data_IF_549199250496
#
_entry.id   IF_549199250496
#
_cell.length_a   1.000
_cell.length_b   1.000
_cell.length_c   1.000
_cell.angle_alpha   90.00
_cell.angle_beta   90.00
_cell.angle_gamma   90.00
#
_symmetry.space_group_name_H-M   'P 1'
#
loop_
_entity.id
_entity.type
_entity.pdbx_description
1 polymer ?
#
# COMPACT_ATOMS: atom_id res chain seq x y z
N UNK A 1 -19.06 26.68 -11.53
CA UNK A 1 -19.57 27.41 -10.12
C UNK A 1 -19.08 26.11 -9.11
N UNK A 2 -17.85 25.58 -8.57
CA UNK A 2 -17.64 24.56 -8.08
C UNK A 2 -18.01 25.19 -6.84
N UNK A 3 -19.40 24.51 -5.88
CA UNK A 3 -19.79 24.60 -4.91
C UNK A 3 -18.05 24.59 -3.50
N UNK A 4 -18.00 25.05 -2.51
CA UNK A 4 -17.20 25.18 -1.64
C UNK A 4 -17.29 23.75 -1.15
N UNK A 5 -16.46 22.44 -1.19
CA UNK A 5 -16.56 21.27 -0.34
C UNK A 5 -16.36 21.67 0.79
N UNK A 6 -17.06 20.80 1.97
CA UNK A 6 -16.90 21.01 3.27
C UNK A 6 -15.57 20.02 3.61
N UNK A 7 -15.03 20.44 4.66
CA UNK A 7 -13.64 19.74 5.56
C UNK A 7 -14.10 18.21 5.31
N UNK A 8 -15.44 18.01 6.32
CA UNK A 8 -16.29 17.02 6.34
C UNK A 8 -16.63 15.80 5.13
N UNK A 9 -16.75 16.51 4.51
CA UNK A 9 -16.84 15.63 2.75
C UNK A 9 -15.56 15.34 2.23
N UNK A 10 -14.11 15.83 1.83
CA UNK A 10 -13.17 15.55 2.06
C UNK A 10 -12.64 14.69 3.01
N UNK A 11 -13.02 14.09 4.48
CA UNK A 11 -12.42 13.55 5.40
C UNK A 11 -13.58 12.29 4.96
N UNK A 12 -14.29 12.50 4.51
CA UNK A 12 -15.53 11.66 4.56
C UNK A 12 -15.10 10.18 2.88
N UNK A 13 -14.98 11.13 1.80
CA UNK A 13 -14.11 10.82 1.18
C UNK A 13 -12.77 9.90 0.98
N UNK A 14 -12.11 10.37 1.81
CA UNK A 14 -10.76 9.68 1.66
C UNK A 14 -11.29 8.68 2.94
N UNK A 15 -12.13 8.38 3.55
CA UNK A 15 -12.07 7.05 4.60
C UNK A 15 -12.74 6.56 3.96
N UNK A 16 -13.64 6.52 2.59
CA UNK A 16 -13.87 5.49 1.94
C UNK A 16 -12.85 5.11 0.91
N UNK A 17 -11.99 5.77 0.17
CA UNK A 17 -11.37 4.94 -0.24
C UNK A 17 -10.06 4.74 0.64
N UNK A 18 -9.94 4.76 1.87
CA UNK A 18 -8.55 3.70 2.37
C UNK A 18 -10.07 2.55 2.85
N UNK A 19 -10.87 2.78 2.87
CA UNK A 19 -11.82 1.40 3.11
C UNK A 19 -11.52 0.26 1.51
N UNK A 20 -11.70 1.15 0.60
CA UNK A 20 -11.19 0.16 -0.68
C UNK A 20 -9.87 -0.21 -0.78
N UNK A 21 -8.99 0.52 -0.17
CA UNK A 21 -7.66 0.43 -0.44
C UNK A 21 -7.87 -0.78 0.52
N UNK A 22 -8.34 -1.54 1.87
CA UNK A 22 -8.53 -2.10 2.67
C UNK A 22 -8.54 -3.57 2.07
N UNK A 23 -9.19 -3.41 1.02
CA UNK A 23 -10.32 -4.38 0.34
C UNK A 23 -9.02 -4.67 -0.72
N UNK A 24 -8.79 -3.91 -1.72
CA UNK A 24 -7.66 -4.28 -2.70
C UNK A 24 -6.16 -4.66 -2.12
N UNK A 25 -6.20 -4.37 -0.89
CA UNK A 25 -4.69 -5.02 -0.02
C UNK A 25 -4.92 -6.61 0.14
N UNK A 26 -6.11 -6.90 0.44
CA UNK A 26 -7.00 -8.42 0.76
C UNK A 26 -6.84 -8.87 -0.22
N UNK A 27 -7.59 -8.76 -1.44
CA UNK A 27 -7.51 -9.19 -2.69
C UNK A 27 -6.25 -9.16 -3.59
N UNK A 28 -5.07 -8.65 -3.20
CA UNK A 28 -3.99 -8.49 -3.63
C UNK A 28 -4.07 -8.01 -4.97
N UNK A 29 -5.13 -6.93 -5.38
CA UNK A 29 -5.23 -6.15 -6.15
C UNK A 29 -4.42 -4.96 -6.28
N UNK A 30 -3.29 -4.97 -6.43
CA UNK A 30 -2.49 -4.16 -6.81
C UNK A 30 -2.78 -2.81 -7.73
N UNK A 31 -3.33 -2.96 -8.25
CA UNK A 31 -4.26 -1.88 -8.98
C UNK A 31 -4.82 -1.49 -9.18
N UNK A 32 -6.07 -1.66 -8.52
CA UNK A 32 -6.90 -1.22 -7.58
C UNK A 32 -6.74 -0.50 -6.54
N UNK A 33 -5.48 -1.11 -5.85
CA UNK A 33 -4.39 -0.08 -4.43
C UNK A 33 -3.62 1.34 -5.18
N UNK A 34 -3.15 0.97 -6.17
CA UNK A 34 -2.37 1.95 -6.92
C UNK A 34 -3.43 3.57 -7.59
N UNK A 35 -4.84 3.21 -8.02
CA UNK A 35 -5.89 3.64 -8.11
C UNK A 35 -6.43 4.27 -6.75
N UNK A 36 -6.73 3.93 -6.03
CA UNK A 36 -7.03 4.77 -4.40
C UNK A 36 -6.29 5.41 -4.08
N UNK A 37 -4.71 4.72 -4.03
CA UNK A 37 -3.67 5.83 -3.89
C UNK A 37 -3.61 7.39 -4.74
N UNK A 38 -3.80 7.21 -6.02
CA UNK A 38 -3.92 8.44 -7.05
C UNK A 38 -5.07 9.17 -6.46
N UNK A 39 -6.17 8.75 -6.23
CA UNK A 39 -7.28 9.21 -5.54
C UNK A 39 -7.02 10.43 -4.20
N UNK A 40 -6.32 9.23 -3.41
CA UNK A 40 -6.18 10.04 -2.11
C UNK A 40 -5.51 10.90 -2.55
N UNK A 41 -4.28 10.94 -3.15
CA UNK A 41 -2.82 11.96 -3.24
C UNK A 41 -3.76 13.36 -4.13
N UNK A 42 -4.50 13.08 -4.38
CA UNK A 42 -5.95 13.68 -5.46
C UNK A 42 -6.67 15.04 -4.07
N UNK A 43 -7.27 14.21 -2.93
CA UNK A 43 -7.68 14.53 -1.88
C UNK A 43 -6.98 15.02 -1.45
N UNK A 44 -5.38 15.04 -0.98
CA UNK A 44 -5.05 15.48 -0.09
C UNK A 44 -4.69 16.90 -0.77
N UNK A 45 -3.98 16.85 -1.83
CA UNK A 45 -3.70 18.47 -2.77
C UNK A 45 -5.13 18.97 -2.67
N UNK A 46 -6.40 18.91 -2.28
CA UNK A 46 -7.06 19.65 -2.12
C UNK A 46 -7.61 20.15 -0.95
N UNK A 47 -7.16 19.20 0.20
CA UNK A 47 -7.04 19.45 1.45
C UNK A 47 -6.20 20.12 1.96
N UNK A 48 -4.78 20.29 1.04
CA UNK A 48 -3.87 21.41 1.36
C UNK A 48 -4.42 23.21 0.90
N UNK A 49 -4.96 22.61 0.41
CA UNK A 49 -5.62 24.07 -1.00
C UNK A 49 -6.55 24.67 0.08
N UNK A 50 -7.46 23.81 0.47
CA UNK A 50 -8.44 24.15 1.53
C UNK A 50 -7.48 24.82 3.04
N UNK A 51 -6.51 24.39 3.69
CA UNK A 51 -5.92 24.32 5.02
C UNK A 51 -4.97 25.88 4.18
N UNK A 52 -4.41 26.11 3.26
CA UNK A 52 -3.57 26.92 3.17
C UNK A 52 -4.18 28.15 2.34
N UNK A 53 -5.58 28.39 1.87
CA UNK A 53 -6.31 29.61 1.40
C UNK A 53 -7.23 29.90 2.55
N UNK A 54 -7.19 29.28 3.57
CA UNK A 54 -7.59 29.74 4.59
C UNK A 54 -6.59 30.36 5.12
N UNK A 55 -6.78 32.08 4.85
CA UNK A 55 -5.46 32.88 5.24
C UNK A 55 -4.92 33.00 6.65
N UNK A 56 -3.87 33.62 6.71
CA UNK A 56 -3.54 33.46 8.40
C UNK A 56 -4.48 34.02 9.38
N UNK A 57 -4.97 32.88 10.03
CA UNK A 57 -5.63 33.35 11.33
C UNK A 57 -5.24 34.28 12.36
N UNK A 58 -6.18 35.39 12.65
CA UNK A 58 -5.62 36.58 13.29
C UNK A 58 -5.73 35.97 14.56
N UNK A 59 -4.65 35.71 15.06
CA UNK A 59 -4.51 34.99 16.37
C UNK A 59 -4.38 33.88 17.48
N UNK A 60 -4.18 33.25 18.49
CA UNK A 60 -3.77 32.37 19.12
C UNK A 60 -5.37 31.91 19.88
N UNK A 61 -5.76 32.80 19.79
CA UNK A 61 -7.42 32.32 20.58
C UNK A 61 -8.66 32.85 20.03
N UNK A 62 -9.53 32.74 18.96
CA UNK A 62 -10.28 32.12 18.47
C UNK A 62 -10.13 31.31 16.86
N UNK A 63 -9.72 29.83 17.36
CA UNK A 63 -10.14 28.73 16.65
C UNK A 63 -10.74 28.23 17.40
N UNK A 64 -12.31 28.09 16.68
CA UNK A 64 -13.68 27.51 16.93
C UNK A 64 -13.27 25.73 17.11
N UNK A 65 -13.50 24.93 18.25
CA UNK A 65 -13.19 23.74 17.87
C UNK A 65 -13.69 23.03 16.91
N UNK A 66 -13.23 22.40 15.91
CA UNK A 66 -12.94 21.52 14.45
C UNK A 66 -14.87 21.20 14.76
N UNK A 67 -15.34 21.21 14.21
CA UNK A 67 -16.69 20.52 13.92
C UNK A 67 -16.64 18.60 14.65
N UNK A 68 -17.54 18.69 15.66
CA UNK A 68 -17.19 17.70 16.04
C UNK A 68 -17.14 16.35 15.05
N UNK A 69 -17.95 16.33 14.07
CA UNK A 69 -18.27 15.52 12.85
C UNK A 69 -16.41 15.21 12.25
N UNK A 70 -16.09 16.54 11.84
CA UNK A 70 -14.90 16.32 11.13
C UNK A 70 -13.51 15.63 12.67
N UNK A 71 -13.76 16.03 13.54
CA UNK A 71 -13.07 15.33 14.18
C UNK A 71 -12.62 13.75 14.51
N UNK A 72 -14.20 13.21 14.47
CA UNK A 72 -14.54 12.21 14.36
C UNK A 72 -13.82 11.22 13.38
N UNK A 73 -14.41 11.64 11.93
CA UNK A 73 -13.70 11.33 10.71
C UNK A 73 -12.02 11.20 10.21
N UNK A 74 -11.99 12.09 10.93
CA UNK A 74 -10.31 12.51 10.90
C UNK A 74 -9.53 10.90 11.75
N UNK A 75 -10.32 11.28 13.30
CA UNK A 75 -9.66 10.00 14.32
C UNK A 75 -9.65 8.58 13.38
N UNK A 76 -11.51 8.31 13.07
CA UNK A 76 -11.48 7.14 12.05
C UNK A 76 -10.26 6.45 10.90
N UNK A 77 -10.32 7.86 9.99
CA UNK A 77 -9.02 7.87 8.74
C UNK A 77 -7.46 7.43 9.64
N UNK A 78 -7.02 7.89 10.44
CA UNK A 78 -5.86 7.57 10.87
C UNK A 78 -5.36 6.20 11.53
N UNK A 79 -6.68 6.05 12.12
CA UNK A 79 -7.19 4.73 12.25
C UNK A 79 -7.10 3.68 11.49
N UNK A 80 -7.55 3.78 10.15
CA UNK A 80 -7.87 2.96 8.52
C UNK A 80 -6.63 2.89 8.18
N UNK A 81 -5.82 4.01 8.19
CA UNK A 81 -4.92 4.61 7.81
C UNK A 81 -3.43 3.37 8.36
N UNK A 82 -3.43 3.49 9.79
CA UNK A 82 -2.65 2.73 10.67
C UNK A 82 -2.77 0.79 10.11
N UNK A 83 -3.98 0.64 10.17
CA UNK A 83 -4.50 -0.60 9.66
C UNK A 83 -3.69 -0.84 8.33
N UNK A 84 -4.19 -0.48 7.07
CA UNK A 84 -3.56 -0.30 6.25
C UNK A 84 -2.21 -0.79 5.91
N UNK A 85 -1.24 0.20 6.70
CA UNK A 85 -0.07 -0.03 6.35
C UNK A 85 0.55 -1.32 7.60
N UNK A 86 0.21 -1.39 8.05
CA UNK A 86 0.02 -2.83 8.67
C UNK A 86 0.01 -3.70 7.76
N UNK A 87 -1.42 -4.20 7.39
CA UNK A 87 -1.62 -4.83 5.97
C UNK A 87 -0.76 -5.04 5.05
N UNK A 88 -0.53 -3.94 4.39
CA UNK A 88 0.42 -3.83 3.70
C UNK A 88 2.25 -4.57 4.05
N UNK A 89 2.30 -4.19 5.43
CA UNK A 89 3.47 -5.09 5.77
C UNK A 89 3.86 -5.92 6.07
N UNK A 90 2.57 -6.37 6.36
CA UNK A 90 2.45 -8.22 6.68
C UNK A 90 2.32 -8.97 4.98
N UNK A 91 1.48 -8.55 4.09
CA UNK A 91 1.74 -8.86 2.77
C UNK A 91 2.99 -9.30 2.36
N UNK A 92 4.01 -7.70 2.51
CA UNK A 92 5.69 -7.36 2.35
C UNK A 92 6.46 -8.77 3.03
N UNK A 93 6.13 -8.94 3.86
CA UNK A 93 6.48 -9.98 4.94
C UNK A 93 6.28 -11.29 4.28
N UNK A 94 5.63 -11.32 4.00
CA UNK A 94 5.17 -12.59 3.42
C UNK A 94 5.52 -12.81 2.33
N UNK A 95 5.95 -12.44 1.34
CA UNK A 95 6.02 -12.47 -0.43
C UNK A 95 7.70 -11.80 -0.12
N UNK A 96 8.18 -11.34 1.25
CA UNK A 96 9.70 -11.58 0.67
C UNK A 96 10.53 -13.03 1.47
N UNK A 97 9.70 -13.61 2.23
CA UNK A 97 9.75 -14.73 2.50
C UNK A 97 9.69 -16.04 1.33
N UNK A 98 8.74 -15.93 0.66
CA UNK A 98 8.30 -16.77 -0.12
C UNK A 98 9.46 -16.39 -1.64
N UNK A 99 9.92 -15.52 -1.58
CA UNK A 99 10.97 -14.89 -2.44
C UNK A 99 11.80 -15.68 -2.21
N UNK A 100 12.43 -15.78 -0.65
CA UNK A 100 13.92 -16.40 -0.19
C UNK A 100 13.72 -18.16 -0.06
N UNK A 101 12.75 -18.25 0.10
CA UNK A 101 12.41 -19.89 -0.34
C UNK A 101 12.50 -20.19 -1.39
N UNK A 102 11.81 -19.66 -2.90
CA UNK A 102 12.25 -19.85 -4.37
C UNK A 102 13.67 -19.48 -4.69
N UNK A 103 14.47 -18.66 -4.28
CA UNK A 103 16.02 -18.69 -4.46
C UNK A 103 16.81 -19.49 -3.92
N UNK A 104 16.45 -20.27 -2.29
CA UNK A 104 17.20 -21.26 -1.82
C UNK A 104 17.04 -22.15 -2.72
N UNK A 105 15.64 -22.67 -3.34
CA UNK A 105 15.24 -23.91 -4.01
C UNK A 105 15.93 -23.56 -5.44
N UNK A 106 16.04 -22.18 -5.82
CA UNK A 106 16.57 -22.35 -7.13
C UNK A 106 18.02 -22.88 -7.64
N UNK A 107 18.91 -22.27 -6.39
CA UNK A 107 20.33 -22.53 -6.13
C UNK A 107 20.69 -23.68 -5.72
N UNK A 108 19.80 -25.01 -4.91
CA UNK A 108 19.82 -26.05 -4.58
C UNK A 108 19.60 -26.71 -5.76
N UNK A 109 18.77 -26.21 -6.95
CA UNK A 109 18.66 -26.92 -8.27
C UNK A 109 19.54 -27.07 -8.94
N UNK A 110 20.64 -25.54 -9.45
CA UNK A 110 21.49 -25.58 -10.11
C UNK A 110 22.55 -26.22 -9.36
N UNK A 111 22.55 -26.01 -7.94
CA UNK A 111 23.95 -27.29 -7.59
C UNK A 111 23.74 -28.24 -7.79
N UNK A 112 22.71 -29.07 -7.85
CA UNK A 112 22.63 -30.69 -8.50
C UNK A 112 22.57 -30.70 -9.77
N UNK A 113 22.17 -29.71 -10.56
CA UNK A 113 22.60 -29.38 -12.08
C UNK A 113 23.87 -29.94 -12.23
N UNK A 114 24.88 -29.12 -11.64
CA UNK A 114 26.05 -29.12 -11.44
C UNK A 114 26.57 -29.76 -11.03
N UNK A 115 26.39 -30.89 -10.07
CA UNK A 115 27.08 -31.67 -9.65
C UNK A 115 26.42 -33.07 -10.35
N UNK A 116 25.69 -33.27 -11.13
CA UNK A 116 25.30 -34.14 -12.21
C UNK A 116 26.35 -33.86 -13.40
N UNK A 117 27.78 -34.98 -13.21
CA UNK A 117 28.54 -35.19 -14.20
C UNK A 117 28.00 -36.04 -15.46
N UNK A 118 27.88 -35.95 -16.61
CA UNK A 118 27.39 -36.39 -17.88
C UNK A 118 27.88 -37.85 -17.71
N UNK A 119 27.31 -38.72 -16.92
CA UNK A 119 27.35 -40.46 -16.67
C UNK A 119 26.61 -40.83 -18.15
N UNK A 120 26.42 -40.11 -18.99
CA UNK A 120 26.12 -40.94 -20.11
C UNK A 120 27.23 -39.99 -21.18
N UNK A 121 28.38 -40.57 -21.69
CA UNK A 121 28.07 -41.37 -22.83
C UNK A 121 30.13 -41.54 -23.03
N UNK A 122 30.68 -42.09 -22.06
CA UNK A 122 31.75 -42.73 -22.01
C UNK A 122 32.59 -44.16 -21.70
N UNK A 123 31.41 -44.95 -21.41
CA UNK A 123 30.95 -46.52 -20.95
C UNK A 123 31.17 -47.10 -21.94
N UNK A 124 30.59 -47.18 -22.99
CA UNK A 124 30.21 -48.15 -24.26
C UNK A 124 30.64 -48.43 -25.61
N UNK A 125 31.65 -48.11 -25.34
CA UNK A 125 32.78 -48.28 -26.94
C UNK A 125 34.23 -49.26 -26.66
N UNK A 126 33.61 -50.63 -25.46
CA UNK A 126 34.40 -51.55 -24.99
C UNK A 126 33.81 -53.34 -25.27
N UNK A 127 33.12 -53.05 -26.46
CA UNK A 127 32.38 -54.31 -26.94
C UNK A 127 32.37 -54.20 -28.62
N UNK A 128 33.92 -54.70 -29.19
CA UNK A 128 33.92 -54.87 -30.39
C UNK A 128 35.03 -54.96 -31.13
#
# INVERSE_FOLDING_TARGET
MDLPVRPADLARAWLELAEQETEAIQQQDWSRLATCQQRISQLQQRWDQWNNGAGPSPGPHNAEPPDPELRQLLIALIERERFNQELLNRQRAALEAEYGQLTRAAWHLRRLQQIRPAQNLAGWSRFS
#
